data_IF_927347505928
#
_entry.id   IF_927347505928
#
_cell.length_a   1.000
_cell.length_b   1.000
_cell.length_c   1.000
_cell.angle_alpha   90.00
_cell.angle_beta   90.00
_cell.angle_gamma   90.00
#
_symmetry.space_group_name_H-M   'P 1'
#
loop_
_entity.id
_entity.type
_entity.pdbx_description
1 polymer ?
#
# COMPACT_ATOMS: atom_id res chain seq x y z
N UNK A 1 -29.98 10.43 48.78
CA UNK A 1 -28.44 11.05 49.31
C UNK A 1 -28.16 11.60 48.09
N UNK A 2 -28.26 13.08 47.72
CA UNK A 2 -27.15 13.64 46.47
C UNK A 2 -26.08 14.11 46.91
N UNK A 3 -25.20 13.38 46.47
CA UNK A 3 -23.70 13.84 46.77
C UNK A 3 -23.29 15.00 45.12
N UNK A 4 -23.57 16.34 45.95
CA UNK A 4 -23.01 17.40 45.18
C UNK A 4 -21.85 17.37 45.30
N UNK A 5 -21.00 17.17 43.83
CA UNK A 5 -19.75 17.37 43.79
C UNK A 5 -19.09 18.65 43.45
N UNK A 6 -18.83 19.97 44.80
CA UNK A 6 -18.26 20.83 44.22
C UNK A 6 -17.03 20.60 43.80
N UNK A 7 -17.37 20.92 42.00
CA UNK A 7 -16.61 21.24 41.10
C UNK A 7 -15.22 22.62 41.41
N UNK A 8 -13.88 22.12 42.19
CA UNK A 8 -12.98 23.24 41.90
C UNK A 8 -13.03 24.10 40.67
N UNK A 9 -12.97 25.11 40.64
CA UNK A 9 -12.94 26.40 39.16
C UNK A 9 -11.77 26.21 39.42
N UNK A 10 -10.90 25.80 38.59
CA UNK A 10 -9.94 26.04 37.57
C UNK A 10 -8.80 25.08 37.21
N UNK A 11 -9.28 24.08 37.60
CA UNK A 11 -8.50 22.56 36.94
C UNK A 11 -9.18 22.48 35.76
N UNK A 12 -8.46 22.80 34.57
CA UNK A 12 -8.87 21.52 33.01
C UNK A 12 -8.37 20.55 33.24
N UNK A 13 -9.65 19.82 33.91
CA UNK A 13 -9.27 18.39 33.98
C UNK A 13 -9.83 17.77 31.90
N UNK A 14 -8.86 16.94 31.58
CA UNK A 14 -8.60 16.11 30.45
C UNK A 14 -9.56 15.19 30.75
N UNK A 15 -10.54 14.86 30.01
CA UNK A 15 -11.47 13.53 30.42
C UNK A 15 -11.50 12.52 28.72
N UNK A 16 -11.42 11.26 28.84
CA UNK A 16 -11.69 10.41 27.57
C UNK A 16 -13.14 10.45 27.54
N UNK A 17 -13.28 10.62 26.21
CA UNK A 17 -14.51 10.37 25.44
C UNK A 17 -14.56 9.41 24.47
N UNK A 18 -15.23 8.11 25.65
CA UNK A 18 -15.71 7.11 24.80
C UNK A 18 -17.05 6.90 24.19
N UNK A 19 -17.19 6.41 22.90
CA UNK A 19 -18.17 5.91 21.93
C UNK A 19 -19.03 4.87 22.75
N UNK A 20 -20.72 5.88 22.67
CA UNK A 20 -21.49 5.25 23.32
C UNK A 20 -22.35 3.92 23.08
N UNK A 21 -22.20 3.31 24.29
CA UNK A 21 -22.59 1.81 24.45
C UNK A 21 -23.94 1.60 24.92
N UNK A 22 -24.85 1.14 24.08
CA UNK A 22 -26.46 0.94 24.95
C UNK A 22 -26.44 0.29 26.44
N UNK A 23 -26.89 1.36 27.03
CA UNK A 23 -26.91 0.87 28.36
C UNK A 23 -25.81 0.98 29.56
N UNK A 24 -24.75 1.38 28.87
CA UNK A 24 -23.43 1.71 29.63
C UNK A 24 -23.38 3.99 29.91
N UNK A 25 -23.18 4.11 31.02
CA UNK A 25 -22.17 5.23 31.11
C UNK A 25 -21.35 5.39 30.78
N UNK A 26 -20.63 6.54 30.68
CA UNK A 26 -19.28 6.74 30.43
C UNK A 26 -18.53 6.51 31.76
N UNK A 27 -18.66 6.95 32.84
CA UNK A 27 -18.16 6.83 34.23
C UNK A 27 -18.60 5.24 34.86
N UNK A 28 -19.02 4.27 34.38
CA UNK A 28 -18.76 3.37 34.12
C UNK A 28 -18.15 2.29 33.43
N UNK A 29 -17.88 2.77 31.93
CA UNK A 29 -16.96 2.48 31.19
C UNK A 29 -15.70 2.18 31.57
N UNK A 30 -15.58 4.56 31.85
CA UNK A 30 -13.85 4.35 32.90
C UNK A 30 -14.02 3.43 34.11
N UNK A 31 -14.77 2.91 35.15
CA UNK A 31 -14.36 2.50 35.73
C UNK A 31 -13.87 1.20 35.43
N UNK A 32 -14.67 0.46 34.90
CA UNK A 32 -14.25 -1.10 34.12
C UNK A 32 -12.89 -1.13 33.15
N UNK A 33 -12.49 0.13 32.40
CA UNK A 33 -11.30 -0.16 31.97
C UNK A 33 -10.02 0.10 32.92
N UNK A 34 -10.52 0.74 34.08
CA UNK A 34 -9.34 1.22 35.24
C UNK A 34 -9.36 -0.33 35.75
N UNK A 35 -10.23 -0.68 35.97
CA UNK A 35 -10.23 -2.28 36.78
C UNK A 35 -9.39 -3.76 35.45
N UNK A 36 -9.74 -3.25 34.53
CA UNK A 36 -8.76 -4.14 33.44
C UNK A 36 -7.46 -3.57 33.38
N UNK A 37 -7.25 -2.58 33.37
CA UNK A 37 -5.07 -2.14 33.14
C UNK A 37 -5.40 -2.15 35.11
N UNK A 38 -5.50 -2.26 35.99
CA UNK A 38 -5.13 -2.88 37.19
C UNK A 38 -4.88 -4.15 37.15
N UNK A 39 -5.87 -5.15 36.71
CA UNK A 39 -5.89 -6.45 37.17
C UNK A 39 -5.02 -6.91 36.07
N UNK A 40 -5.14 -6.63 34.48
CA UNK A 40 -4.61 -7.29 33.42
C UNK A 40 -3.03 -6.37 33.14
N UNK A 41 -2.05 -6.81 33.39
CA UNK A 41 -0.62 -6.28 32.86
C UNK A 41 -0.53 -6.19 31.20
N UNK A 42 -0.97 -5.15 29.84
CA UNK A 42 -0.67 -5.36 28.79
C UNK A 42 1.01 -5.48 28.85
N UNK A 43 1.31 -6.77 27.92
CA UNK A 43 2.91 -7.17 27.84
C UNK A 43 3.62 -6.44 26.72
N UNK A 44 4.26 -5.82 26.97
CA UNK A 44 5.29 -4.87 26.40
C UNK A 44 6.01 -5.79 25.02
N UNK A 45 5.79 -5.83 23.87
CA UNK A 45 6.47 -6.51 22.64
C UNK A 45 7.74 -5.81 22.04
N UNK A 46 7.48 -4.29 22.33
CA UNK A 46 8.81 -3.44 21.94
C UNK A 46 9.85 -3.61 22.80
N UNK A 47 11.17 -4.25 21.78
CA UNK A 47 12.56 -4.45 22.48
C UNK A 47 12.85 -2.95 23.74
N UNK A 48 13.57 -3.12 25.02
CA UNK A 48 13.83 -2.18 25.23
C UNK A 48 14.72 -1.25 24.43
N UNK A 49 15.86 -1.62 23.68
CA UNK A 49 16.92 -0.69 22.66
C UNK A 49 15.42 -0.16 21.66
N UNK A 50 15.13 -0.45 21.00
CA UNK A 50 13.90 0.28 20.04
C UNK A 50 13.39 1.68 21.33
N UNK A 51 12.80 1.24 22.25
CA UNK A 51 11.84 1.48 23.04
C UNK A 51 12.96 3.26 23.25
N UNK A 52 14.35 2.86 23.42
CA UNK A 52 14.89 3.85 24.42
C UNK A 52 15.94 5.09 23.41
N UNK A 53 15.99 4.15 22.32
CA UNK A 53 16.80 4.73 20.83
C UNK A 53 15.71 5.90 20.28
N UNK A 54 14.30 5.08 20.57
CA UNK A 54 13.05 6.56 19.73
C UNK A 54 12.57 7.23 21.29
N UNK A 55 12.69 7.37 21.77
CA UNK A 55 12.16 8.00 23.42
C UNK A 55 10.48 7.24 23.45
N UNK A 56 10.51 5.93 23.11
CA UNK A 56 8.92 5.58 23.51
C UNK A 56 8.57 5.17 24.87
N UNK A 57 7.88 5.23 25.52
CA UNK A 57 7.29 5.14 27.00
C UNK A 57 6.67 3.63 27.07
N UNK A 58 6.62 2.87 28.25
CA UNK A 58 6.04 1.42 28.38
C UNK A 58 4.48 1.24 28.02
N UNK A 59 4.15 0.21 27.29
CA UNK A 59 2.93 0.21 27.03
C UNK A 59 1.86 0.23 27.63
N UNK A 60 2.43 -0.45 29.31
CA UNK A 60 0.88 -0.06 30.26
C UNK A 60 0.91 1.48 30.61
N UNK A 61 2.15 1.63 31.05
CA UNK A 61 1.92 3.28 31.51
C UNK A 61 1.14 4.40 29.76
N UNK A 62 1.53 3.92 28.66
CA UNK A 62 0.72 4.91 27.72
C UNK A 62 -0.54 4.27 27.80
N UNK A 63 -1.28 3.12 27.83
CA UNK A 63 -2.77 2.85 28.17
C UNK A 63 -3.17 3.70 29.39
N UNK A 64 -2.83 3.44 30.74
CA UNK A 64 -2.92 4.63 31.54
C UNK A 64 -2.87 5.90 31.59
N UNK A 65 -2.09 6.47 30.92
CA UNK A 65 -1.90 7.92 30.62
C UNK A 65 -3.12 8.22 29.45
N UNK A 66 -3.77 7.46 28.64
CA UNK A 66 -4.46 7.57 27.50
C UNK A 66 -6.00 7.96 28.39
N UNK A 67 -5.72 7.00 29.05
CA UNK A 67 -7.28 6.61 29.25
C UNK A 67 -7.62 7.85 30.95
N UNK A 68 -6.32 8.09 31.38
CA UNK A 68 -6.29 8.56 32.32
C UNK A 68 -5.51 9.89 32.62
N UNK A 69 -5.27 10.78 31.88
CA UNK A 69 -4.15 11.57 31.36
C UNK A 69 -4.43 12.56 33.20
N UNK A 70 -3.32 12.89 33.64
CA UNK A 70 -2.60 13.96 34.60
C UNK A 70 -3.11 15.13 34.04
N UNK A 71 -2.18 15.27 33.11
CA UNK A 71 -2.00 16.56 32.19
C UNK A 71 -1.51 16.09 30.77
N UNK A 72 -1.97 17.23 29.80
CA UNK A 72 -1.62 17.41 28.63
C UNK A 72 0.44 17.11 27.79
N UNK A 73 0.77 17.40 28.40
CA UNK A 73 2.31 16.86 28.11
C UNK A 73 2.14 15.34 27.90
N UNK A 74 1.80 14.59 29.48
CA UNK A 74 2.12 12.98 29.87
C UNK A 74 0.96 12.33 28.27
N UNK A 75 -0.31 13.07 28.10
CA UNK A 75 -0.96 12.83 27.31
C UNK A 75 -0.23 12.54 26.05
N UNK A 76 0.66 13.65 25.50
CA UNK A 76 1.52 13.71 24.32
C UNK A 76 2.05 12.58 24.17
N UNK A 77 2.62 12.24 24.85
CA UNK A 77 3.81 11.31 25.47
C UNK A 77 3.36 9.99 25.18
N UNK A 78 1.90 9.83 25.84
CA UNK A 78 1.50 8.23 25.77
C UNK A 78 0.52 8.15 24.15
N UNK A 79 0.05 9.19 23.27
CA UNK A 79 -0.49 9.06 22.12
C UNK A 79 0.82 8.95 21.24
N UNK A 80 1.81 9.73 21.59
CA UNK A 80 3.35 9.13 20.48
C UNK A 80 3.20 7.47 20.41
N UNK A 81 3.69 7.10 21.66
CA UNK A 81 3.47 5.74 22.09
C UNK A 81 2.31 4.87 21.14
N UNK A 82 1.09 5.00 20.87
CA UNK A 82 0.42 4.44 19.92
C UNK A 82 0.60 4.39 18.95
N UNK A 83 0.80 6.00 18.55
CA UNK A 83 0.93 5.88 17.02
C UNK A 83 2.14 5.17 16.73
N UNK A 84 3.09 5.26 17.44
CA UNK A 84 4.49 4.26 17.46
C UNK A 84 4.05 3.37 16.92
N UNK A 85 3.61 2.59 18.13
CA UNK A 85 2.90 0.70 17.88
C UNK A 85 2.17 0.97 16.78
N UNK A 86 1.28 1.45 16.13
CA UNK A 86 0.29 1.39 15.19
C UNK A 86 1.10 1.07 13.89
N UNK A 87 2.16 2.11 13.80
CA UNK A 87 3.04 2.15 12.55
C UNK A 87 4.36 1.08 12.82
N UNK A 88 4.69 0.56 14.11
CA UNK A 88 5.31 -0.43 13.77
C UNK A 88 5.37 -1.48 13.62
N UNK A 89 3.73 -1.75 13.95
CA UNK A 89 2.98 -3.08 13.30
C UNK A 89 2.87 -3.54 12.36
N UNK A 90 2.46 -1.90 11.68
CA UNK A 90 2.08 -2.02 9.65
C UNK A 90 3.61 -2.48 9.52
N UNK A 91 4.50 -1.45 9.83
CA UNK A 91 5.79 -1.52 8.83
C UNK A 91 6.28 -3.06 9.49
N UNK A 92 6.23 -3.76 10.38
CA UNK A 92 6.49 -5.02 10.73
C UNK A 92 6.36 -6.41 10.21
N UNK A 93 4.98 -5.81 9.81
CA UNK A 93 4.16 -7.26 8.46
C UNK A 93 4.31 -6.95 7.18
N UNK A 94 4.72 -5.67 7.01
CA UNK A 94 5.40 -5.43 5.61
C UNK A 94 6.63 -6.09 5.67
N UNK A 95 7.92 -5.86 6.33
CA UNK A 95 9.01 -6.04 6.47
C UNK A 95 8.94 -7.70 6.27
N UNK A 96 8.26 -8.43 7.14
CA UNK A 96 8.01 -9.53 7.37
C UNK A 96 7.14 -10.08 5.93
N UNK A 97 6.88 -10.00 5.93
CA UNK A 97 5.98 -10.06 4.33
C UNK A 97 6.42 -9.88 3.20
N UNK A 98 7.67 -9.24 3.02
CA UNK A 98 8.83 -8.94 1.97
C UNK A 98 9.99 -10.01 2.41
N UNK A 99 9.39 -11.07 2.22
CA UNK A 99 10.17 -12.74 1.81
C UNK A 99 11.22 -12.09 0.31
N UNK A 100 12.28 -11.96 0.21
CA UNK A 100 13.48 -11.79 -0.59
C UNK A 100 12.89 -13.45 -1.55
N UNK A 101 12.13 -12.91 -2.26
CA UNK A 101 11.67 -13.79 -3.37
C UNK A 101 12.81 -13.48 -4.86
N UNK A 102 13.32 -14.83 -4.85
CA UNK A 102 14.55 -14.69 -6.10
C UNK A 102 13.53 -13.51 -7.45
N UNK A 103 13.80 -12.57 -7.97
CA UNK A 103 13.36 -12.29 -9.14
C UNK A 103 13.78 -13.45 -10.13
N UNK A 104 13.09 -12.79 -11.36
CA UNK A 104 13.72 -14.09 -12.21
C UNK A 104 14.32 -12.74 -13.17
N UNK A 105 15.40 -12.36 -13.85
CA UNK A 105 15.64 -11.37 -14.46
C UNK A 105 15.50 -11.27 -16.19
N UNK A 106 14.87 -10.29 -16.26
CA UNK A 106 14.23 -10.20 -18.01
C UNK A 106 15.39 -9.63 -18.48
N UNK A 107 15.52 -10.09 -19.82
CA UNK A 107 16.10 -9.91 -21.10
C UNK A 107 15.95 -8.67 -21.52
N UNK A 108 16.91 -7.41 -21.67
CA UNK A 108 16.93 -6.58 -21.43
C UNK A 108 17.82 -6.05 -22.95
N UNK A 109 18.52 -7.18 -23.67
CA UNK A 109 19.36 -6.34 -24.50
C UNK A 109 18.28 -6.85 -26.00
N UNK A 110 17.62 -6.97 -26.15
CA UNK A 110 16.42 -6.95 -27.45
C UNK A 110 14.82 -6.43 -27.04
N UNK A 111 14.66 -5.32 -26.88
CA UNK A 111 13.75 -4.60 -26.58
C UNK A 111 12.88 -3.93 -27.89
N UNK A 112 12.58 -4.71 -28.69
CA UNK A 112 11.37 -4.65 -29.66
C UNK A 112 10.41 -3.60 -29.92
N UNK A 113 9.59 -3.93 -28.45
CA UNK A 113 8.30 -3.26 -28.32
C UNK A 113 8.95 -1.79 -27.81
N UNK A 114 9.72 -1.65 -26.98
CA UNK A 114 10.47 -0.62 -26.06
C UNK A 114 10.92 0.25 -27.33
N UNK A 115 11.46 -0.14 -28.21
CA UNK A 115 12.01 0.32 -29.31
C UNK A 115 10.93 1.07 -30.24
N UNK A 116 9.61 0.44 -30.49
CA UNK A 116 8.44 0.91 -31.21
C UNK A 116 7.75 1.85 -30.21
N UNK A 117 7.51 2.20 -29.09
CA UNK A 117 7.44 2.62 -28.35
C UNK A 117 8.14 4.21 -28.27
N UNK A 118 9.21 4.29 -28.45
CA UNK A 118 10.19 5.19 -28.17
C UNK A 118 10.16 6.14 -29.67
N UNK A 119 9.87 5.52 -30.66
CA UNK A 119 9.84 5.76 -32.06
C UNK A 119 9.07 6.54 -32.12
N UNK A 120 7.45 5.95 -31.38
CA UNK A 120 5.77 6.40 -31.69
C UNK A 120 5.55 7.47 -30.83
N UNK A 121 6.29 7.80 -29.74
CA UNK A 121 6.24 9.28 -29.08
C UNK A 121 6.12 10.14 -29.34
N UNK A 122 5.33 11.37 -29.53
CA UNK A 122 5.15 12.77 -29.92
C UNK A 122 6.23 13.62 -29.73
N UNK A 123 6.64 13.33 -28.18
CA UNK A 123 8.07 13.73 -27.65
C UNK A 123 9.15 13.19 -27.13
N UNK A 124 10.26 13.73 -27.05
CA UNK A 124 11.57 13.38 -26.51
C UNK A 124 11.16 13.17 -24.70
N UNK A 125 11.75 12.02 -24.11
CA UNK A 125 11.69 11.89 -22.57
C UNK A 125 12.66 12.45 -22.00
N UNK A 126 12.43 13.48 -21.08
CA UNK A 126 13.35 14.36 -20.47
C UNK A 126 14.55 13.56 -19.75
N UNK A 127 15.37 14.21 -19.33
CA UNK A 127 16.53 13.40 -18.80
C UNK A 127 16.67 12.69 -17.31
N UNK A 128 15.69 13.08 -16.55
CA UNK A 128 15.01 12.50 -15.44
C UNK A 128 14.04 11.42 -15.65
N UNK A 129 13.37 11.38 -17.26
CA UNK A 129 12.49 10.53 -17.24
C UNK A 129 13.50 9.07 -18.01
N UNK A 130 14.56 9.72 -18.15
CA UNK A 130 15.35 8.57 -18.95
C UNK A 130 16.24 8.06 -18.24
N UNK A 131 16.77 8.68 -16.95
CA UNK A 131 17.37 8.53 -15.98
C UNK A 131 16.60 6.89 -15.00
N UNK A 132 15.30 7.55 -14.46
CA UNK A 132 14.46 6.56 -14.12
C UNK A 132 13.73 5.46 -15.05
N UNK A 133 13.59 5.39 -16.57
CA UNK A 133 13.54 4.12 -17.39
C UNK A 133 14.82 3.49 -17.12
N UNK A 134 16.15 3.94 -17.42
CA UNK A 134 17.84 3.19 -16.92
C UNK A 134 17.52 2.67 -15.79
N UNK A 135 17.29 3.01 -14.79
CA UNK A 135 17.19 2.47 -13.38
C UNK A 135 16.36 1.36 -13.37
N UNK A 136 15.01 1.34 -13.83
CA UNK A 136 14.26 0.28 -14.02
C UNK A 136 14.55 -0.86 -14.90
N UNK A 137 15.20 -0.14 -15.42
CA UNK A 137 15.80 -1.29 -16.73
C UNK A 137 16.26 -2.36 -16.23
N UNK A 138 17.76 -1.85 -15.67
CA UNK A 138 18.60 -2.08 -15.11
C UNK A 138 18.20 -3.40 -13.55
N UNK A 139 16.86 -3.06 -12.67
CA UNK A 139 16.61 -3.69 -11.85
C UNK A 139 16.35 -4.63 -12.62
N UNK A 140 15.12 -4.85 -13.64
CA UNK A 140 14.34 -5.61 -14.18
C UNK A 140 15.37 -6.85 -14.54
N UNK A 141 16.37 -6.55 -15.10
CA UNK A 141 17.88 -7.50 -15.47
C UNK A 141 18.77 -7.83 -14.20
N UNK A 142 18.50 -7.50 -13.14
CA UNK A 142 18.97 -8.17 -11.58
C UNK A 142 18.08 -9.61 -11.65
N UNK A 143 18.51 -9.90 -10.74
CA UNK A 143 18.19 -11.10 -10.19
C UNK A 143 17.30 -10.62 -8.63
N UNK A 144 17.45 -9.15 -8.17
CA UNK A 144 16.83 -8.11 -6.78
C UNK A 144 15.25 -8.43 -7.19
N UNK A 145 14.58 -8.24 -6.28
CA UNK A 145 13.13 -7.91 -6.40
C UNK A 145 13.05 -6.17 -6.17
N UNK A 146 11.96 -6.21 -6.94
CA UNK A 146 11.60 -4.61 -7.08
C UNK A 146 10.93 -3.92 -6.34
N UNK A 147 11.23 -3.01 -5.44
CA UNK A 147 10.18 -2.49 -4.96
C UNK A 147 10.72 -0.97 -4.96
N UNK A 148 9.64 -0.28 -5.91
CA UNK A 148 10.34 1.28 -6.11
C UNK A 148 9.16 2.14 -6.45
N UNK A 149 9.04 3.16 -5.11
CA UNK A 149 8.27 4.76 -5.53
C UNK A 149 8.51 5.41 -6.66
N UNK A 150 7.82 5.45 -7.47
CA UNK A 150 8.39 7.07 -8.51
C UNK A 150 6.99 7.46 -8.24
N UNK A 151 7.94 8.48 -7.70
CA UNK A 151 7.10 10.32 -6.98
C UNK A 151 7.76 11.26 -8.47
N UNK A 152 6.54 12.23 -8.80
CA UNK A 152 6.01 13.11 -9.65
C UNK A 152 5.14 13.74 -9.40
N UNK A 153 5.04 15.02 -9.86
CA UNK A 153 4.15 15.83 -10.43
C UNK A 153 2.66 15.68 -11.64
N UNK A 154 1.48 15.84 -11.43
CA UNK A 154 0.83 15.56 -12.24
C UNK A 154 1.57 15.54 -13.44
N UNK A 155 1.08 15.22 -14.60
CA UNK A 155 1.79 15.16 -15.96
C UNK A 155 2.98 14.84 -16.41
N UNK A 156 4.41 14.99 -14.96
CA UNK A 156 5.51 14.18 -14.94
C UNK A 156 5.67 12.99 -16.16
N UNK A 157 4.79 12.20 -16.35
CA UNK A 157 5.03 10.87 -17.04
C UNK A 157 4.87 9.75 -16.68
N UNK A 158 4.87 9.35 -15.68
CA UNK A 158 4.76 8.33 -14.81
C UNK A 158 4.11 7.55 -15.34
N UNK A 159 3.02 7.87 -16.16
CA UNK A 159 2.11 6.44 -16.67
C UNK A 159 3.77 5.44 -17.94
N UNK A 160 4.10 7.07 -18.35
CA UNK A 160 4.89 6.61 -19.53
C UNK A 160 5.98 5.26 -19.16
N UNK A 161 6.58 5.73 -17.57
CA UNK A 161 7.82 4.74 -17.42
C UNK A 161 6.66 2.85 -16.92
N UNK A 162 5.77 3.24 -16.43
CA UNK A 162 5.24 2.16 -16.56
C UNK A 162 4.75 1.16 -17.98
N UNK A 163 4.41 1.82 -18.71
CA UNK A 163 4.21 1.42 -20.32
C UNK A 163 5.43 1.05 -20.52
N UNK A 164 6.83 1.84 -20.31
CA UNK A 164 8.06 0.66 -20.77
C UNK A 164 8.08 -0.39 -19.82
N UNK A 165 8.28 -0.27 -18.87
CA UNK A 165 7.86 -1.84 -18.02
C UNK A 165 7.09 -2.50 -18.73
N UNK A 166 6.19 -2.30 -18.82
CA UNK A 166 5.10 -3.36 -19.55
C UNK A 166 6.10 -3.68 -20.90
N UNK A 167 6.49 -2.92 -21.94
CA UNK A 167 6.62 -3.39 -22.97
C UNK A 167 8.20 -4.67 -22.90
N UNK A 168 8.43 -4.32 -21.76
CA UNK A 168 9.75 -5.39 -21.16
C UNK A 168 9.04 -6.51 -21.16
N UNK A 169 8.13 -6.39 -20.25
CA UNK A 169 7.44 -7.93 -19.96
C UNK A 169 7.18 -8.51 -21.15
N UNK A 170 6.08 -7.69 -21.99
CA UNK A 170 5.52 -8.29 -22.86
C UNK A 170 6.81 -8.89 -23.97
N UNK A 171 8.18 -8.44 -24.57
CA UNK A 171 9.20 -8.47 -24.86
C UNK A 171 9.87 -9.72 -24.41
N UNK A 172 9.57 -10.11 -23.50
CA UNK A 172 10.51 -11.45 -22.48
C UNK A 172 8.98 -12.52 -22.54
N UNK A 173 7.61 -12.30 -23.11
CA UNK A 173 6.90 -13.26 -23.02
C UNK A 173 6.32 -13.44 -21.66
N UNK A 174 6.24 -12.26 -21.06
CA UNK A 174 5.81 -12.33 -19.04
C UNK A 174 4.01 -11.60 -19.44
N UNK A 175 3.59 -11.54 -18.06
CA UNK A 175 2.51 -10.90 -17.91
C UNK A 175 3.14 -9.89 -16.49
N UNK A 176 1.88 -8.53 -16.92
CA UNK A 176 2.15 -7.72 -16.76
C UNK A 176 1.00 -7.34 -15.81
N UNK A 177 0.60 -6.42 -14.49
CA UNK A 177 -0.33 -5.60 -13.99
C UNK A 177 -0.52 -4.90 -13.97
N UNK A 178 -1.18 -3.73 -13.80
CA UNK A 178 -1.42 -2.32 -14.02
C UNK A 178 -2.94 -1.94 -13.35
N UNK A 179 -2.52 -2.05 -12.10
CA UNK A 179 -3.84 -1.69 -10.87
C UNK A 179 -4.10 0.28 -11.00
N UNK A 180 -5.38 0.83 -11.12
CA UNK A 180 -5.85 2.06 -10.95
C UNK A 180 -6.81 1.84 -9.83
N UNK A 181 -6.79 3.40 -9.15
CA UNK A 181 -7.70 3.01 -8.31
C UNK A 181 -9.25 3.18 -8.73
N UNK A 182 -9.56 4.12 -9.58
CA UNK A 182 -11.30 3.70 -10.21
C UNK A 182 -10.28 3.50 -11.66
N UNK A 183 -12.04 3.10 -12.31
CA UNK A 183 -12.43 2.44 -13.30
C UNK A 183 -11.93 2.97 -14.67
N UNK A 184 -12.37 4.48 -14.22
CA UNK A 184 -11.76 5.90 -15.02
C UNK A 184 -10.91 5.55 -15.96
N UNK A 185 -9.97 5.68 -14.27
CA UNK A 185 -8.53 5.75 -14.57
C UNK A 185 -7.97 4.73 -15.63
N UNK A 186 -8.42 3.23 -15.24
CA UNK A 186 -7.84 2.12 -15.90
C UNK A 186 -8.37 2.03 -16.96
N UNK A 187 -9.37 2.37 -17.42
CA UNK A 187 -9.71 2.99 -19.09
C UNK A 187 -8.80 3.42 -19.78
N UNK A 188 -8.60 4.30 -19.37
CA UNK A 188 -7.62 5.71 -19.66
C UNK A 188 -6.08 4.93 -20.18
N UNK A 189 -5.71 3.91 -18.73
CA UNK A 189 -4.39 3.12 -18.77
C UNK A 189 -4.72 2.12 -20.10
N UNK A 190 -5.92 1.55 -20.27
CA UNK A 190 -5.86 0.80 -20.91
C UNK A 190 -5.90 1.02 -22.62
N UNK A 191 -6.58 2.07 -22.84
CA UNK A 191 -6.24 3.19 -23.80
C UNK A 191 -5.25 3.19 -24.56
N UNK A 192 -4.39 3.78 -23.51
CA UNK A 192 -3.17 4.20 -23.98
C UNK A 192 -2.09 3.34 -23.81
N UNK A 193 -2.14 2.21 -23.18
CA UNK A 193 -1.20 0.94 -23.62
C UNK A 193 -1.66 0.04 -24.57
N UNK A 194 -3.10 0.09 -24.80
CA UNK A 194 -3.48 -0.63 -26.46
C UNK A 194 -2.73 0.06 -27.86
N UNK A 195 -3.02 1.52 -27.28
CA UNK A 195 -2.24 2.11 -28.86
C UNK A 195 -0.98 1.81 -28.35
N UNK A 196 -0.25 1.62 -27.80
CA UNK A 196 1.38 1.51 -27.96
C UNK A 196 1.64 -0.13 -28.10
N UNK A 197 1.08 -1.31 -27.30
CA UNK A 197 1.56 -2.09 -26.99
C UNK A 197 0.57 -3.18 -28.21
N UNK A 198 -0.79 -2.50 -28.48
CA UNK A 198 -1.19 -3.62 -29.66
C UNK A 198 -2.54 -4.29 -28.56
N UNK A 199 -3.98 -3.86 -29.25
CA UNK A 199 -5.09 -4.90 -28.39
C UNK A 199 -4.89 -6.03 -28.20
N UNK A 200 -3.61 -7.00 -28.89
CA UNK A 200 -3.22 -8.61 -28.65
C UNK A 200 -2.91 -8.65 -27.05
N UNK A 201 -1.72 -7.54 -26.80
CA UNK A 201 -1.16 -7.59 -25.38
C UNK A 201 -1.55 -7.24 -24.29
N UNK A 202 -3.21 -6.38 -24.26
CA UNK A 202 -3.25 -5.60 -23.61
C UNK A 202 -5.02 -5.87 -23.29
N UNK A 203 -5.49 -6.30 -21.85
CA UNK A 203 -6.66 -6.46 -21.54
C UNK A 203 -7.05 -5.79 -20.70
N UNK A 204 -8.63 -5.25 -20.58
CA UNK A 204 -8.84 -4.64 -19.28
C UNK A 204 -9.37 -5.46 -18.90
N UNK A 205 -9.48 -5.58 -16.77
CA UNK A 205 -10.15 -6.06 -16.43
C UNK A 205 -10.65 -5.28 -15.01
N UNK A 206 -12.45 -5.21 -15.35
CA UNK A 206 -12.75 -3.90 -14.03
C UNK A 206 -14.02 -4.69 -13.72
N UNK A 207 -15.01 -3.70 -12.49
CA UNK A 207 -16.03 -4.39 -12.35
C UNK A 207 -17.17 -4.09 -13.76
N UNK A 208 -17.01 -3.97 -14.60
CA UNK A 208 -17.91 -3.27 -15.97
C UNK A 208 -17.64 -4.87 -16.86
N UNK A 209 -16.66 -5.29 -16.77
CA UNK A 209 -15.95 -6.76 -17.63
C UNK A 209 -16.84 -7.35 -17.87
N UNK A 210 -17.71 -8.04 -18.81
CA UNK A 210 -18.52 -8.63 -18.76
C UNK A 210 -18.34 -10.79 -18.58
N UNK A 211 -19.00 -11.35 -17.79
CA UNK A 211 -18.16 -12.66 -17.34
C UNK A 211 -17.69 -13.38 -18.59
N UNK A 212 -18.17 -13.56 -20.09
CA UNK A 212 -17.71 -14.12 -20.79
C UNK A 212 -16.21 -13.63 -20.72
N UNK A 213 -15.88 -12.44 -21.02
CA UNK A 213 -14.63 -11.71 -21.19
C UNK A 213 -13.67 -11.89 -19.99
N UNK A 214 -14.04 -11.96 -18.74
CA UNK A 214 -13.56 -12.50 -18.02
C UNK A 214 -12.80 -13.70 -17.77
N UNK A 215 -13.98 -14.39 -18.09
CA UNK A 215 -13.34 -15.98 -18.25
C UNK A 215 -12.27 -16.37 -19.49
N UNK A 216 -12.31 -15.62 -20.55
CA UNK A 216 -11.33 -15.64 -21.63
C UNK A 216 -10.19 -14.68 -21.04
N UNK A 217 -10.22 -13.93 -20.66
CA UNK A 217 -9.07 -13.42 -20.31
C UNK A 217 -8.28 -14.21 -19.08
N UNK A 218 -9.23 -14.95 -18.07
CA UNK A 218 -8.43 -15.41 -17.24
C UNK A 218 -7.68 -16.54 -17.91
N UNK A 219 -8.89 -17.28 -19.02
CA UNK A 219 -8.27 -18.82 -19.66
C UNK A 219 -6.63 -18.50 -20.74
N UNK A 220 -6.41 -17.24 -21.42
CA UNK A 220 -5.14 -16.45 -22.05
C UNK A 220 -4.17 -16.32 -20.67
N UNK A 221 -4.51 -15.86 -19.43
CA UNK A 221 -3.84 -15.34 -18.53
C UNK A 221 -3.06 -17.10 -18.41
N UNK A 222 -3.85 -18.33 -17.61
CA UNK A 222 -3.43 -19.34 -17.51
C UNK A 222 -2.88 -19.98 -18.51
N UNK A 223 -3.14 -20.09 -19.95
CA UNK A 223 -2.24 -20.24 -20.81
C UNK A 223 -0.36 -19.62 -21.21
N UNK A 224 -0.41 -18.51 -20.25
CA UNK A 224 0.85 -17.73 -20.21
C UNK A 224 0.92 -17.19 -21.15
N UNK A 225 0.21 -16.34 -21.88
CA UNK A 225 0.27 -15.36 -22.77
C UNK A 225 0.78 -13.93 -21.90
N UNK A 226 1.73 -13.40 -22.75
CA UNK A 226 2.28 -12.08 -22.58
C UNK A 226 0.94 -11.18 -22.97
N UNK A 227 0.39 -10.63 -21.26
CA UNK A 227 -0.96 -9.82 -21.35
C UNK A 227 -0.01 -8.81 -20.15
N UNK A 228 -0.96 -7.77 -20.47
CA UNK A 228 -0.61 -6.19 -19.68
C UNK A 228 -2.27 -6.48 -19.00
N UNK A 229 -2.45 -6.44 -17.86
CA UNK A 229 -3.78 -6.53 -17.67
C UNK A 229 -3.79 -4.92 -17.06
N UNK A 230 -4.56 -4.26 -17.49
CA UNK A 230 -4.96 -3.07 -16.46
C UNK A 230 -6.31 -3.14 -15.97
N UNK A 231 -6.60 -2.75 -14.75
CA UNK A 231 -7.68 -2.92 -14.14
C UNK A 231 -7.75 -1.89 -12.84
N UNK A 232 -8.82 -2.57 -12.23
CA UNK A 232 -9.21 -2.00 -10.42
C UNK A 232 -8.95 -3.26 -9.84
N UNK A 233 -9.25 -3.28 -8.23
CA UNK A 233 -9.20 -4.51 -7.53
C UNK A 233 -9.63 -5.67 -8.72
N UNK A 234 -10.58 -5.64 -9.54
CA UNK A 234 -10.60 -7.17 -9.80
C UNK A 234 -9.56 -7.85 -10.29
N UNK A 235 -8.06 -6.97 -11.08
CA UNK A 235 -7.15 -7.54 -11.75
C UNK A 235 -6.59 -8.33 -9.81
N UNK A 236 -6.77 -8.79 -8.83
CA UNK A 236 -5.88 -9.20 -7.85
C UNK A 236 -6.92 -9.95 -7.20
N UNK A 237 -7.90 -10.13 -7.67
CA UNK A 237 -9.08 -10.97 -7.39
C UNK A 237 -8.69 -12.43 -7.11
N UNK A 238 -8.51 -13.40 -6.09
CA UNK A 238 -8.53 -15.04 -6.05
C UNK A 238 -8.92 -15.79 -7.69
N UNK A 239 -9.93 -15.39 -8.60
CA UNK A 239 -10.33 -15.83 -9.31
C UNK A 239 -9.37 -15.62 -10.61
N UNK A 240 -8.29 -14.57 -10.35
CA UNK A 240 -7.86 -14.31 -11.99
C UNK A 240 -6.09 -15.16 -11.33
N UNK A 241 -5.86 -16.01 -12.31
CA UNK A 241 -4.70 -16.74 -12.36
C UNK A 241 -3.44 -16.37 -13.13
N UNK A 242 -2.82 -15.72 -12.74
CA UNK A 242 -1.03 -15.06 -13.48
C UNK A 242 -0.31 -16.32 -13.31
N UNK A 243 0.03 -17.06 -14.39
CA UNK A 243 0.80 -17.97 -14.50
C UNK A 243 2.87 -17.72 -14.68
N UNK A 244 2.89 -16.22 -15.38
CA UNK A 244 4.21 -15.79 -15.21
C UNK A 244 4.36 -14.24 -15.12
N UNK A 245 2.99 -13.83 -14.48
CA UNK A 245 2.97 -12.04 -13.66
C UNK A 245 4.89 -12.42 -12.83
N UNK A 246 5.42 -11.31 -14.01
CA UNK A 246 6.86 -10.64 -13.51
C UNK A 246 6.76 -9.40 -12.92
N UNK A 247 5.66 -8.48 -13.17
CA UNK A 247 5.85 -6.84 -12.54
C UNK A 247 4.31 -6.47 -12.49
N UNK A 248 4.29 -5.75 -11.20
CA UNK A 248 3.13 -5.23 -11.05
C UNK A 248 3.30 -3.28 -10.77
N UNK A 249 2.16 -3.08 -11.53
CA UNK A 249 2.59 -1.50 -11.05
C UNK A 249 1.02 -0.88 -10.32
N UNK A 250 1.27 -0.23 -9.43
CA UNK A 250 0.07 0.46 -8.88
C UNK A 250 0.10 1.92 -9.04
N UNK A 251 -1.33 2.37 -9.69
CA UNK A 251 -0.90 3.71 -9.57
C UNK A 251 -1.64 4.73 -8.60
#
# INVERSE_FOLDING_TARGET
MSASAHRKANEISIEPVYSKIKGMSTEYLGMVIRAALKDNSVKEYISSDIRISNNIMDIQAAYNIIHFPKDRLALNHAMRRYIFDVLYEYVSVIDSGIVAKEAIPLNVSSLITWNMIKTRLPFSLTGSQNDAVKQLVFKLASDEYINTLIQGDVGSGKTMLALFVASVCVDNNKQCAVLAPTEVLAKQHYEEFSGYLGKEHVVFLGGSTKVSEKKEINKRLENGEPLVVVGTHAIIQKTVKYTSLSFVVID
#
